data_IF_586753283023
#
_entry.id   IF_586753283023
#
_cell.length_a   1.000
_cell.length_b   1.000
_cell.length_c   1.000
_cell.angle_alpha   90.00
_cell.angle_beta   90.00
_cell.angle_gamma   90.00
#
_symmetry.space_group_name_H-M   'P 1'
#
loop_
_entity.id
_entity.type
_entity.pdbx_description
1 polymer ?
#
# COMPACT_ATOMS: atom_id res chain seq x y z
N UNK A 1 44.62 3.00 -14.51
CA UNK A 1 43.79 3.03 -12.66
C UNK A 1 43.10 4.23 -13.24
N UNK A 2 41.64 4.00 -13.12
CA UNK A 2 40.61 5.10 -12.75
C UNK A 2 39.28 4.16 -11.77
N UNK A 3 39.56 3.70 -10.97
CA UNK A 3 38.49 3.09 -9.93
C UNK A 3 37.34 4.37 -9.56
N UNK A 4 35.95 4.06 -10.99
CA UNK A 4 35.01 4.84 -10.30
C UNK A 4 34.41 4.68 -8.98
N UNK A 5 34.51 5.42 -8.42
CA UNK A 5 33.64 4.36 -6.76
C UNK A 5 32.27 4.33 -7.33
N UNK A 6 31.25 4.02 -7.37
CA UNK A 6 30.34 3.12 -7.40
C UNK A 6 29.61 3.84 -6.35
N UNK A 7 28.95 5.13 -6.54
CA UNK A 7 28.13 5.41 -5.55
C UNK A 7 27.31 4.85 -4.88
N UNK A 8 26.88 4.27 -3.88
CA UNK A 8 25.71 3.31 -3.35
C UNK A 8 24.38 4.32 -3.43
N UNK A 9 23.97 3.74 -4.20
CA UNK A 9 22.78 4.62 -4.71
C UNK A 9 21.54 4.71 -3.44
N UNK A 10 21.18 5.49 -2.73
CA UNK A 10 20.72 5.39 -1.42
C UNK A 10 19.36 4.79 -1.73
N UNK A 11 18.87 4.43 -1.35
CA UNK A 11 17.40 3.69 -1.36
C UNK A 11 16.68 4.48 -1.51
N UNK A 12 15.23 4.61 -2.24
CA UNK A 12 14.20 5.79 -2.08
C UNK A 12 13.66 6.26 -0.63
N UNK A 13 13.66 4.64 0.11
CA UNK A 13 13.18 4.99 1.34
C UNK A 13 13.87 5.46 3.15
N UNK A 14 14.93 5.62 2.38
CA UNK A 14 15.95 6.09 3.61
C UNK A 14 15.73 8.01 3.61
N UNK A 15 15.06 8.29 3.08
CA UNK A 15 14.18 9.72 3.11
C UNK A 15 13.42 9.76 4.39
N UNK A 16 12.26 8.60 4.50
CA UNK A 16 11.74 8.53 5.61
C UNK A 16 11.33 7.67 6.98
N UNK A 17 10.89 7.84 8.14
CA UNK A 17 11.44 7.76 9.20
C UNK A 17 11.04 6.04 9.13
N UNK A 18 12.09 5.45 10.22
CA UNK A 18 11.53 3.67 10.50
C UNK A 18 9.78 3.58 10.94
N UNK A 19 9.81 2.64 10.16
CA UNK A 19 8.19 1.86 11.02
C UNK A 19 7.95 2.08 12.01
N UNK A 20 6.69 2.89 12.43
CA UNK A 20 6.23 3.10 13.93
C UNK A 20 5.18 1.62 14.20
N UNK A 21 4.64 0.93 13.35
CA UNK A 21 3.53 0.30 13.23
C UNK A 21 3.93 -1.12 13.11
N UNK A 22 3.56 -2.42 13.45
CA UNK A 22 3.43 -3.32 12.98
C UNK A 22 2.12 -4.22 12.24
N UNK A 23 1.40 -4.29 11.51
CA UNK A 23 0.06 -4.18 10.68
C UNK A 23 -0.11 -5.92 10.79
N UNK A 24 -1.56 -6.41 11.28
CA UNK A 24 -1.38 -7.55 11.01
C UNK A 24 -1.62 -7.89 9.41
N UNK A 25 -1.40 -9.48 9.12
CA UNK A 25 -1.44 -9.93 7.63
C UNK A 25 -2.37 -10.72 7.55
N UNK A 26 -3.18 -10.15 6.19
CA UNK A 26 -4.48 -11.47 5.72
C UNK A 26 -3.60 -12.09 4.77
N UNK A 27 -4.26 -13.52 4.69
CA UNK A 27 -4.24 -14.23 3.13
C UNK A 27 -4.41 -14.12 2.20
N UNK A 28 -4.25 -14.46 1.58
CA UNK A 28 -4.81 -14.46 0.03
C UNK A 28 -6.14 -15.35 -0.16
N UNK A 29 -6.38 -16.19 -0.07
CA UNK A 29 -7.78 -17.16 0.49
C UNK A 29 -8.51 -16.12 1.42
N UNK A 30 -8.45 -15.24 2.16
CA UNK A 30 -9.20 -14.42 3.37
C UNK A 30 -9.85 -13.64 2.41
N UNK A 31 -8.99 -12.65 1.87
CA UNK A 31 -9.34 -11.88 1.13
C UNK A 31 -10.19 -12.02 -0.12
N UNK A 32 -10.05 -13.37 -0.22
CA UNK A 32 -10.87 -13.90 -1.88
C UNK A 32 -12.02 -14.03 -1.38
N UNK A 33 -11.79 -14.98 -0.41
CA UNK A 33 -13.42 -15.10 0.56
C UNK A 33 -14.32 -13.78 1.56
N UNK A 34 -13.40 -13.23 1.54
CA UNK A 34 -13.91 -11.74 2.04
C UNK A 34 -14.99 -11.15 0.23
N UNK A 35 -14.16 -11.10 -0.24
CA UNK A 35 -15.09 -10.85 -1.93
C UNK A 35 -15.87 -11.43 -2.23
N UNK A 36 -15.84 -12.78 -2.30
CA UNK A 36 -17.06 -13.88 -2.53
C UNK A 36 -18.38 -13.81 -1.56
N UNK A 37 -17.92 -13.42 -0.48
CA UNK A 37 -18.84 -13.43 0.13
C UNK A 37 -19.64 -11.75 0.88
N UNK A 38 -19.75 -11.02 -0.88
CA UNK A 38 -19.96 -9.84 -0.82
C UNK A 38 -19.71 -8.39 0.18
N UNK A 39 -18.12 -8.47 0.66
CA UNK A 39 -17.60 -7.33 1.43
C UNK A 39 -17.46 -6.91 0.09
N UNK A 40 -17.60 -5.04 0.33
CA UNK A 40 -17.20 -4.12 -0.66
C UNK A 40 -15.97 -3.10 -0.43
N UNK A 41 -15.21 -3.39 -1.52
CA UNK A 41 -14.11 -2.41 -1.03
C UNK A 41 -14.75 -0.83 -1.34
N UNK A 42 -14.19 0.28 -0.09
CA UNK A 42 -15.21 1.40 -0.24
C UNK A 42 -15.51 1.22 0.81
N UNK A 43 -16.36 -0.15 1.57
CA UNK A 43 -17.58 0.10 2.42
C UNK A 43 -16.77 -0.79 3.60
N UNK A 44 -16.53 -1.73 3.15
CA UNK A 44 -16.37 -2.88 3.93
C UNK A 44 -14.82 -2.87 4.32
N UNK A 45 -13.66 -2.71 3.43
CA UNK A 45 -12.43 -2.60 3.44
C UNK A 45 -12.05 -1.60 2.53
N UNK A 46 -10.43 -1.04 2.46
CA UNK A 46 -10.28 -0.26 1.39
C UNK A 46 -9.01 -1.53 0.51
N UNK A 47 -8.70 -1.35 -0.59
CA UNK A 47 -7.49 -2.22 -1.16
C UNK A 47 -6.24 -1.18 -1.66
N UNK A 48 -5.21 -1.58 -1.06
CA UNK A 48 -3.88 -0.51 -1.55
C UNK A 48 -2.95 -1.07 -2.22
N UNK A 49 -2.46 -1.30 -3.28
CA UNK A 49 -1.81 -1.10 -4.25
C UNK A 49 -0.31 -0.21 -4.31
N UNK A 50 0.33 -0.56 -3.86
CA UNK A 50 1.66 0.62 -3.43
C UNK A 50 2.60 0.02 -4.47
N UNK A 51 2.07 -0.69 -5.58
CA UNK A 51 3.12 -0.64 -6.66
C UNK A 51 3.07 0.68 -7.95
N UNK A 52 4.03 0.79 -8.22
CA UNK A 52 4.33 1.76 -9.36
C UNK A 52 3.19 1.35 -10.55
N UNK A 53 3.75 1.88 -11.98
CA UNK A 53 3.43 1.55 -12.79
C UNK A 53 3.11 0.52 -13.91
N UNK A 54 4.43 -0.57 -12.78
CA UNK A 54 4.51 -2.09 -12.85
C UNK A 54 3.65 -2.99 -12.96
N UNK A 55 2.77 -2.58 -13.10
CA UNK A 55 1.47 -4.11 -12.83
C UNK A 55 1.14 -4.92 -13.69
N UNK A 56 2.03 -5.12 -14.55
CA UNK A 56 2.03 -5.86 -15.43
C UNK A 56 1.02 -7.18 -15.34
N UNK A 57 0.03 -7.55 -16.18
CA UNK A 57 -1.48 -8.28 -15.61
C UNK A 57 -2.38 -7.93 -15.07
N UNK A 58 -2.58 -6.57 -14.20
CA UNK A 58 -3.37 -6.07 -13.82
C UNK A 58 -3.01 -5.84 -12.54
N UNK A 59 -4.63 -5.10 -11.75
CA UNK A 59 -4.66 -4.95 -10.43
C UNK A 59 -5.68 -5.69 -9.17
N UNK A 60 -5.96 -5.71 -8.36
CA UNK A 60 -7.24 -6.43 -7.77
C UNK A 60 -8.66 -5.46 -7.79
N UNK A 61 -9.59 -6.12 -8.04
CA UNK A 61 -10.72 -5.26 -8.30
C UNK A 61 -11.12 -4.04 -7.47
N UNK A 62 -11.03 -3.08 -7.73
CA UNK A 62 -11.91 -2.52 -6.27
C UNK A 62 -10.66 -1.70 -5.86
N UNK A 63 -9.10 -2.09 -6.21
CA UNK A 63 -8.36 -1.40 -5.25
C UNK A 63 -7.62 0.11 -5.56
N UNK A 64 -7.14 0.99 -4.89
CA UNK A 64 -6.61 1.86 -5.11
C UNK A 64 -4.70 2.12 -5.18
N UNK A 65 -4.39 2.31 -6.38
CA UNK A 65 -3.14 2.53 -6.57
C UNK A 65 -2.54 3.52 -5.74
N UNK A 66 -1.65 3.66 -4.71
CA UNK A 66 -0.77 4.92 -4.02
C UNK A 66 0.25 4.33 -3.74
N UNK A 67 1.11 4.67 -4.66
CA UNK A 67 2.85 4.30 -4.60
C UNK A 67 3.28 4.12 -3.67
N UNK A 68 4.54 3.39 -3.03
CA UNK A 68 4.96 3.74 -1.93
C UNK A 68 5.72 4.72 -1.66
N UNK A 69 6.51 5.62 -2.66
CA UNK A 69 7.35 6.13 -2.98
C UNK A 69 7.10 7.67 -2.65
N UNK A 70 5.31 7.84 -3.15
CA UNK A 70 4.39 8.80 -2.40
C UNK A 70 3.57 8.82 -1.44
N UNK A 71 3.40 7.92 -0.95
CA UNK A 71 2.47 7.13 0.12
C UNK A 71 2.85 7.94 1.57
N UNK A 72 3.80 8.34 1.91
CA UNK A 72 4.44 8.90 3.54
C UNK A 72 3.60 10.17 3.65
N UNK A 73 3.65 11.21 3.15
CA UNK A 73 3.54 12.36 3.13
C UNK A 73 1.85 12.55 3.09
N UNK A 74 1.29 11.71 2.55
CA UNK A 74 -0.20 11.51 2.61
C UNK A 74 -0.83 11.02 3.20
N UNK A 75 -0.44 10.32 4.59
CA UNK A 75 -0.91 9.22 5.64
C UNK A 75 -2.37 9.83 6.57
N UNK A 76 -1.56 11.09 6.92
CA UNK A 76 -2.57 12.01 7.85
C UNK A 76 -3.80 12.15 7.01
N UNK A 77 -3.88 12.74 5.34
CA UNK A 77 -5.05 12.83 5.12
C UNK A 77 -6.18 11.53 4.67
N UNK A 78 -5.29 10.69 4.15
CA UNK A 78 -5.68 9.36 4.19
C UNK A 78 -6.22 8.58 5.04
N UNK A 79 -5.47 8.26 6.36
CA UNK A 79 -6.36 8.30 7.52
C UNK A 79 -7.54 9.20 8.02
N UNK A 80 -7.57 10.64 7.96
CA UNK A 80 -8.48 11.18 8.28
C UNK A 80 -9.86 10.81 6.94
N UNK A 81 -9.78 10.46 5.76
CA UNK A 81 -10.88 10.67 5.00
C UNK A 81 -11.05 8.90 5.33
N UNK A 82 -10.59 7.73 5.22
CA UNK A 82 -10.81 6.58 5.84
C UNK A 82 -11.27 6.63 7.04
N UNK A 83 -11.32 7.32 8.25
CA UNK A 83 -11.83 7.49 9.47
C UNK A 83 -13.73 7.95 9.37
N UNK A 84 -13.25 8.94 8.63
CA UNK A 84 -14.42 9.57 8.20
C UNK A 84 -15.78 8.89 7.58
N UNK A 85 -15.09 8.30 6.37
CA UNK A 85 -16.07 7.18 5.69
C UNK A 85 -16.05 5.84 6.90
N UNK A 86 -15.94 6.22 7.96
CA UNK A 86 -16.20 4.74 8.71
C UNK A 86 -15.54 3.56 8.05
N UNK A 87 -15.12 3.36 7.63
CA UNK A 87 -14.27 2.00 6.80
C UNK A 87 -13.14 1.28 7.47
N UNK A 88 -13.34 -0.21 7.94
CA UNK A 88 -12.71 -0.90 9.48
C UNK A 88 -11.48 -1.38 9.42
N UNK A 89 -11.28 -1.38 8.15
CA UNK A 89 -9.70 -1.93 7.50
C UNK A 89 -9.56 -1.86 6.41
N UNK A 90 -8.24 -1.47 6.58
CA UNK A 90 -7.36 -1.02 5.31
C UNK A 90 -6.67 -2.33 4.71
N UNK A 91 -5.98 -2.53 3.71
CA UNK A 91 -5.17 -3.49 3.34
C UNK A 91 -4.31 -3.16 2.42
N UNK A 92 -2.90 -3.78 2.24
CA UNK A 92 -2.19 -2.94 1.78
C UNK A 92 -1.91 -4.49 1.24
N UNK A 93 -1.19 -4.19 -0.11
CA UNK A 93 0.17 -5.25 -1.12
C UNK A 93 0.35 -4.59 -2.05
N UNK A 94 1.47 -4.89 -2.57
CA UNK A 94 3.13 -4.88 -3.43
C UNK A 94 3.15 -5.63 -4.76
#
# INVERSE_FOLDING_TARGET
>A
MAEATLAKATTWYAAYPEAKSNPATIARSDLLDMMETGKRPGVDFILIDLRRADHEGGTISGSINLPAQSLYPTIPTLYAMFKAARIPKIIWYC
#
